data_IF_874741385884
#
_entry.id   IF_874741385884
#
_cell.length_a   1.000
_cell.length_b   1.000
_cell.length_c   1.000
_cell.angle_alpha   90.00
_cell.angle_beta   90.00
_cell.angle_gamma   90.00
#
_symmetry.space_group_name_H-M   'P 1'
#
loop_
_entity.id
_entity.type
_entity.pdbx_description
1 polymer ?
#
# COMPACT_ATOMS: atom_id res chain seq x y z
N UNK A 1 -5.67 -14.66 -21.22
CA UNK A 1 -6.31 -13.25 -21.58
C UNK A 1 -8.03 -13.70 -20.54
N UNK A 2 -8.12 -14.75 -21.37
CA UNK A 2 -9.34 -15.21 -20.52
C UNK A 2 -9.14 -15.17 -18.67
N UNK A 3 -8.14 -15.47 -18.37
CA UNK A 3 -7.98 -15.85 -16.27
C UNK A 3 -8.23 -13.81 -16.05
N UNK A 4 -7.71 -13.13 -16.89
CA UNK A 4 -8.60 -11.65 -16.71
C UNK A 4 -9.99 -11.34 -15.86
N UNK A 5 -10.75 -11.86 -17.08
CA UNK A 5 -11.75 -11.71 -17.56
C UNK A 5 -12.36 -12.13 -16.05
N UNK A 6 -11.93 -13.86 -15.87
CA UNK A 6 -12.86 -14.28 -15.39
C UNK A 6 -12.38 -13.70 -13.57
N UNK A 7 -11.44 -13.84 -13.48
CA UNK A 7 -11.34 -12.90 -12.17
C UNK A 7 -11.51 -11.90 -11.73
N UNK A 8 -12.40 -10.91 -12.88
CA UNK A 8 -13.31 -9.80 -13.01
C UNK A 8 -14.47 -10.01 -11.96
N UNK A 9 -14.77 -11.24 -12.04
CA UNK A 9 -16.36 -11.18 -11.55
C UNK A 9 -16.26 -11.41 -9.92
N UNK A 10 -15.18 -11.62 -9.60
CA UNK A 10 -15.08 -11.79 -7.54
C UNK A 10 -14.61 -10.10 -7.43
N UNK A 11 -14.88 -9.87 -6.33
CA UNK A 11 -14.34 -8.57 -5.81
C UNK A 11 -12.79 -9.26 -5.55
N UNK A 12 -11.60 -8.38 -5.91
CA UNK A 12 -10.54 -8.46 -5.60
C UNK A 12 -10.25 -7.07 -4.66
N UNK A 13 -9.30 -7.61 -3.55
CA UNK A 13 -8.76 -6.71 -2.83
C UNK A 13 -7.37 -6.31 -3.84
N UNK A 14 -7.33 -4.89 -4.52
CA UNK A 14 -5.99 -4.81 -5.01
C UNK A 14 -6.14 -3.03 -4.64
N UNK A 15 -4.88 -2.67 -5.46
CA UNK A 15 -4.67 -1.10 -5.76
C UNK A 15 -4.93 -0.63 -6.88
N UNK A 16 -5.66 0.70 -6.41
CA UNK A 16 -5.62 1.46 -7.21
C UNK A 16 -5.32 1.97 -8.75
N UNK A 17 -5.37 0.95 -10.20
CA UNK A 17 -4.58 1.47 -11.10
C UNK A 17 -3.58 2.04 -11.17
N UNK A 18 -4.31 3.54 -10.68
CA UNK A 18 -3.26 5.12 -10.47
C UNK A 18 -2.21 4.96 -9.85
N UNK A 19 -2.34 3.87 -8.38
CA UNK A 19 -1.60 3.74 -7.63
C UNK A 19 -0.61 3.08 -8.38
N UNK A 20 -0.91 1.89 -9.10
CA UNK A 20 0.36 0.96 -9.51
C UNK A 20 1.01 1.36 -10.45
N UNK A 21 0.80 2.43 -11.22
CA UNK A 21 1.18 3.45 -11.95
C UNK A 21 2.55 4.14 -11.32
N UNK A 22 1.73 4.89 -9.98
CA UNK A 22 2.80 5.85 -9.47
C UNK A 22 3.51 5.33 -8.44
N UNK A 23 3.46 4.02 -8.16
CA UNK A 23 4.94 2.88 -7.64
C UNK A 23 5.14 3.12 -8.68
N UNK A 24 5.06 2.16 -9.62
CA UNK A 24 5.79 1.69 -10.49
C UNK A 24 6.95 3.18 -11.01
N UNK A 25 6.66 4.42 -11.03
CA UNK A 25 7.31 5.42 -11.53
C UNK A 25 8.52 5.61 -10.46
N UNK A 26 8.19 5.35 -8.90
CA UNK A 26 8.73 5.53 -7.78
C UNK A 26 9.54 4.55 -7.75
N UNK A 27 9.15 3.23 -8.02
CA UNK A 27 9.96 2.14 -8.10
C UNK A 27 11.38 2.27 -9.01
N UNK A 28 10.79 2.72 -10.21
CA UNK A 28 12.38 3.16 -11.18
C UNK A 28 12.73 4.20 -11.02
N UNK A 29 12.67 5.37 -10.21
CA UNK A 29 13.02 6.29 -10.29
C UNK A 29 14.36 6.37 -8.83
N UNK A 30 13.51 5.29 -8.14
CA UNK A 30 14.49 5.06 -6.83
C UNK A 30 15.24 3.77 -6.58
N UNK A 31 14.68 3.34 -8.13
CA UNK A 31 15.91 1.61 -7.95
C UNK A 31 15.31 0.60 -6.63
N UNK A 32 13.81 0.45 -6.19
CA UNK A 32 13.29 -0.25 -5.04
C UNK A 32 12.37 -0.94 -5.20
N UNK A 33 12.22 -2.19 -5.05
CA UNK A 33 11.42 -3.25 -5.39
C UNK A 33 9.72 -2.61 -4.72
N UNK A 34 8.80 -3.18 -5.30
CA UNK A 34 7.59 -2.78 -4.95
C UNK A 34 6.80 -3.79 -3.77
N UNK A 35 6.05 -3.47 -2.96
CA UNK A 35 5.71 -4.74 -1.86
C UNK A 35 4.30 -4.61 -1.94
N UNK A 36 3.67 -5.79 -2.06
CA UNK A 36 2.15 -5.49 -2.10
C UNK A 36 1.96 -6.43 -1.06
N UNK A 37 2.74 -6.64 -0.35
CA UNK A 37 2.27 -8.23 0.94
C UNK A 37 1.31 -7.19 2.40
N UNK A 38 1.47 -6.11 2.05
CA UNK A 38 0.42 -5.70 3.05
C UNK A 38 -1.07 -4.90 2.72
N UNK A 39 -1.22 -4.92 1.20
CA UNK A 39 -1.98 -4.35 1.11
C UNK A 39 -3.53 -4.87 1.66
N UNK A 40 -3.94 -6.07 1.44
CA UNK A 40 -4.87 -6.73 2.05
C UNK A 40 -5.40 -6.78 3.48
N UNK A 41 -4.36 -6.49 4.34
CA UNK A 41 -4.42 -6.72 5.49
C UNK A 41 -4.64 -5.29 5.40
N UNK A 42 -3.86 -4.32 5.19
CA UNK A 42 -4.33 -2.88 5.43
C UNK A 42 -6.02 -2.65 5.27
N UNK A 43 -6.24 -3.40 3.84
CA UNK A 43 -7.51 -3.24 3.48
C UNK A 43 -8.39 -3.41 4.97
N UNK A 44 -8.20 -4.73 5.31
CA UNK A 44 -8.74 -5.69 6.28
C UNK A 44 -8.58 -4.77 7.57
N UNK A 45 -7.55 -4.04 7.35
CA UNK A 45 -7.47 -3.14 9.37
C UNK A 45 -6.72 -4.27 10.03
N UNK A 46 -5.84 -5.18 9.48
CA UNK A 46 -4.98 -5.67 9.92
C UNK A 46 -3.82 -5.30 9.38
N UNK A 47 -3.44 -4.34 9.42
CA UNK A 47 -2.04 -3.71 9.84
C UNK A 47 -2.41 -2.30 9.96
N UNK A 48 -1.46 -1.80 11.00
CA UNK A 48 -1.49 0.01 11.13
C UNK A 48 0.06 0.53 10.83
N UNK A 49 0.32 1.99 11.06
CA UNK A 49 0.99 2.70 10.91
C UNK A 49 1.43 2.66 12.89
N UNK A 50 2.55 1.78 13.00
CA UNK A 50 3.02 1.77 14.57
C UNK A 50 4.38 2.53 14.55
N UNK A 51 4.55 3.29 16.24
CA UNK A 51 6.12 4.15 15.76
C UNK A 51 6.89 3.30 16.98
N UNK A 52 8.02 3.11 16.93
CA UNK A 52 9.38 2.84 18.37
C UNK A 52 9.28 3.92 19.65
N UNK A 53 8.40 3.84 20.18
CA UNK A 53 8.21 4.14 21.70
C UNK A 53 7.24 5.98 21.07
N UNK A 54 8.09 6.91 22.02
CA UNK A 54 6.90 7.73 21.61
C UNK A 54 7.48 9.06 20.47
N UNK A 55 8.67 8.86 20.00
CA UNK A 55 9.50 9.66 19.67
C UNK A 55 10.07 8.43 18.25
N UNK A 56 9.91 7.56 18.55
CA UNK A 56 11.51 6.65 17.28
C UNK A 56 9.95 6.76 15.81
N UNK A 57 10.52 5.89 15.41
CA UNK A 57 10.30 6.26 13.67
C UNK A 57 9.12 5.47 13.51
N UNK A 58 8.25 5.64 12.82
CA UNK A 58 6.84 5.09 12.24
C UNK A 58 7.40 3.88 11.69
N UNK A 59 6.52 2.96 11.32
CA UNK A 59 6.70 1.75 10.63
C UNK A 59 5.05 1.19 10.25
N UNK A 60 5.36 0.11 8.95
CA UNK A 60 4.00 -0.67 9.29
C UNK A 60 4.12 -2.02 9.68
N UNK A 61 2.89 -2.14 10.40
CA UNK A 61 3.38 -3.34 11.62
C UNK A 61 2.09 -4.31 11.27
N UNK A 62 2.09 -5.33 11.45
CA UNK A 62 1.02 -6.42 10.93
C UNK A 62 0.72 -7.38 12.54
N UNK A 63 2.14 -7.68 12.95
CA UNK A 63 2.66 -8.75 13.91
C UNK A 63 3.44 -8.80 14.74
N UNK A 64 4.24 -8.92 15.45
CA UNK A 64 5.74 -9.04 15.58
C UNK A 64 6.57 -9.52 14.93
N UNK A 65 6.17 -10.50 14.46
CA UNK A 65 6.95 -10.95 13.13
C UNK A 65 7.25 -10.44 11.91
N UNK A 66 6.43 -9.57 11.26
CA UNK A 66 5.92 -9.44 10.02
C UNK A 66 5.87 -7.47 10.36
N UNK A 67 7.07 -6.72 10.05
CA UNK A 67 6.84 -5.23 10.17
C UNK A 67 7.70 -4.75 9.18
N UNK A 68 7.39 -3.54 9.16
CA UNK A 68 8.61 -3.27 8.08
C UNK A 68 9.87 -2.43 8.70
N UNK A 69 10.80 -2.07 7.80
CA UNK A 69 11.60 -1.02 8.27
C UNK A 69 11.08 0.26 8.68
N UNK A 70 11.98 1.05 9.00
CA UNK A 70 11.18 2.93 9.26
C UNK A 70 10.89 3.61 7.95
N UNK A 71 9.43 4.05 7.96
CA UNK A 71 9.18 4.75 6.86
C UNK A 71 9.78 6.16 6.59
N UNK A 72 10.00 6.22 5.39
CA UNK A 72 10.69 7.48 5.30
C UNK A 72 9.74 8.42 4.16
N UNK A 73 8.70 8.17 4.12
CA UNK A 73 7.12 8.66 3.08
C UNK A 73 6.53 8.18 2.84
N UNK A 74 5.30 9.25 3.04
CA UNK A 74 4.06 8.48 2.96
C UNK A 74 3.04 9.35 1.53
N UNK A 75 2.78 8.34 0.68
CA UNK A 75 1.79 9.52 -0.33
C UNK A 75 0.49 8.92 -0.26
N UNK A 76 -0.52 9.78 -0.60
CA UNK A 76 -1.69 9.50 -0.41
C UNK A 76 -2.02 9.55 -1.81
N UNK A 77 -3.17 8.39 -2.65
CA UNK A 77 -3.36 8.64 -4.21
C UNK A 77 -4.49 8.55 -3.43
N UNK A 78 -5.51 9.57 -4.51
CA UNK A 78 -6.97 9.94 -4.51
C UNK A 78 -7.27 8.95 -5.57
N UNK A 79 -8.89 8.66 -5.51
CA UNK A 79 -9.30 7.61 -6.40
C UNK A 79 -9.70 8.35 -7.69
N UNK A 80 -10.08 9.70 -7.12
CA UNK A 80 -10.13 10.30 -8.36
C UNK A 80 -12.18 10.76 -8.26
N UNK A 81 -12.59 11.87 -8.96
CA UNK A 81 -13.81 12.17 -9.13
C UNK A 81 -15.11 11.10 -9.85
N UNK A 82 -14.04 10.07 -10.94
CA UNK A 82 -15.23 9.53 -11.34
C UNK A 82 -14.93 7.70 -10.62
N UNK A 83 -14.26 8.12 -9.38
CA UNK A 83 -14.26 6.16 -8.69
C UNK A 83 -15.82 6.16 -8.15
N UNK A 84 -16.34 4.98 -8.37
CA UNK A 84 -17.58 4.89 -7.24
C UNK A 84 -16.73 4.44 -5.72
N UNK A 85 -15.64 4.25 -5.74
CA UNK A 85 -15.02 3.57 -3.92
C UNK A 85 -14.54 4.97 -3.85
N UNK A 86 -14.73 5.32 -3.09
CA UNK A 86 -14.13 6.91 -1.80
C UNK A 86 -13.31 6.52 -1.59
N UNK A 87 -12.25 4.90 -1.42
CA UNK A 87 -11.14 5.11 -0.28
C UNK A 87 -10.23 5.01 -1.88
N UNK A 88 -9.23 5.32 -0.60
CA UNK A 88 -7.82 5.96 -1.70
C UNK A 88 -6.82 5.32 -1.07
N UNK A 89 -5.90 4.87 -1.69
CA UNK A 89 -4.41 4.38 -1.16
C UNK A 89 -3.22 4.93 -0.97
N UNK A 90 -2.56 4.23 0.05
CA UNK A 90 -1.25 4.96 0.36
C UNK A 90 0.03 4.35 -0.05
N UNK A 91 0.88 4.54 -0.61
CA UNK A 91 2.24 4.75 -1.44
C UNK A 91 3.40 4.69 0.27
N UNK A 92 4.41 3.80 0.75
CA UNK A 92 4.95 4.26 1.71
C UNK A 92 6.21 3.83 1.32
N UNK A 93 7.35 4.63 1.29
CA UNK A 93 8.68 4.37 1.15
C UNK A 93 9.68 4.18 2.35
N UNK A 94 10.19 2.96 2.25
CA UNK A 94 11.30 2.56 3.68
C UNK A 94 12.87 2.59 2.67
N UNK A 95 13.66 2.14 3.34
CA UNK A 95 15.27 2.14 2.58
C UNK A 95 15.44 1.27 1.61
N UNK A 96 14.61 0.06 1.89
CA UNK A 96 14.54 -0.64 0.60
C UNK A 96 13.53 -1.05 -0.41
N UNK A 97 12.52 -0.83 -0.23
CA UNK A 97 11.22 -1.32 -0.62
C UNK A 97 10.07 0.10 -0.71
N UNK A 98 8.85 -0.25 -1.42
CA UNK A 98 8.24 0.67 -1.88
C UNK A 98 6.78 -0.33 -1.55
N UNK A 99 5.92 0.16 -0.30
CA UNK A 99 4.47 -0.45 0.22
C UNK A 99 4.01 0.21 -0.60
N UNK A 100 2.44 -0.68 -1.11
CA UNK A 100 0.95 -0.12 -1.37
C UNK A 100 0.51 -0.74 -0.17
N UNK A 101 -0.88 0.48 0.22
CA UNK A 101 -1.46 0.02 1.33
C UNK A 101 -2.72 0.51 0.85
N UNK A 102 -4.04 0.04 1.71
CA UNK A 102 -5.22 1.24 1.53
C UNK A 102 -5.34 1.94 2.85
N UNK A 103 -5.85 3.08 2.32
CA UNK A 103 -6.15 4.00 3.03
C UNK A 103 -7.62 3.74 4.39
N UNK A 104 -7.86 2.70 4.32
CA UNK A 104 -8.79 1.97 5.12
C UNK A 104 -8.05 1.62 6.53
N UNK A 105 -6.99 1.36 6.30
CA UNK A 105 -6.03 1.16 7.49
C UNK A 105 -6.12 2.35 8.63
N UNK A 106 -6.34 3.60 8.06
CA UNK A 106 -6.56 4.71 8.75
C UNK A 106 -7.47 5.17 9.44
#
# INVERSE_FOLDING_TARGET
MAAITAASNSKQIAPLPKTLLQAAVMAIELDKPICLDYYVASYNKDCKIARDGTEGDKFLYKNPEEYTSPLKGMFKVDPGPDSQDSSYDLIFETQNSIYLASGNML
#
